data_IF_389194614465
#
_entry.id   IF_389194614465
#
_cell.length_a   1.000
_cell.length_b   1.000
_cell.length_c   1.000
_cell.angle_alpha   90.00
_cell.angle_beta   90.00
_cell.angle_gamma   90.00
#
_symmetry.space_group_name_H-M   'P 1'
#
loop_
_entity.id
_entity.type
_entity.pdbx_description
1 polymer ?
#
# COMPACT_ATOMS: atom_id res chain seq x y z
N UNK A 1 7.18 -5.58 20.42
CA UNK A 1 6.77 -4.98 19.23
C UNK A 1 5.65 -3.80 19.84
N UNK A 2 5.96 -2.16 19.34
CA UNK A 2 5.52 -1.66 19.98
C UNK A 2 4.54 -0.53 19.08
N UNK A 3 3.14 -1.13 18.58
CA UNK A 3 2.27 -0.45 17.80
C UNK A 3 2.27 0.72 17.80
N UNK A 4 2.16 1.47 16.38
CA UNK A 4 1.63 2.83 16.54
C UNK A 4 0.32 2.89 16.41
N UNK A 5 -0.77 3.98 16.85
CA UNK A 5 -2.01 3.80 16.49
C UNK A 5 -2.08 5.64 15.97
N UNK A 6 -2.21 5.77 15.13
CA UNK A 6 -2.79 7.23 14.39
C UNK A 6 -4.50 7.31 14.33
N UNK A 7 -4.90 8.44 14.96
CA UNK A 7 -6.23 9.05 14.90
C UNK A 7 -5.77 9.94 13.97
N UNK A 8 -6.72 9.51 12.64
CA UNK A 8 -6.95 10.24 11.32
C UNK A 8 -7.80 12.05 12.36
N UNK A 9 -8.04 12.45 13.42
CA UNK A 9 -8.19 13.29 13.94
C UNK A 9 -7.03 13.90 14.97
N UNK A 10 -6.29 13.46 15.27
CA UNK A 10 -4.95 14.28 15.80
C UNK A 10 -3.32 14.12 15.26
N UNK A 11 -2.74 15.48 15.80
CA UNK A 11 -1.33 15.48 15.51
C UNK A 11 -0.17 14.32 16.00
N UNK A 12 0.14 13.78 15.34
CA UNK A 12 1.25 12.87 15.60
C UNK A 12 2.73 13.71 15.59
N UNK A 13 3.43 13.04 16.77
CA UNK A 13 5.03 13.84 16.41
C UNK A 13 5.50 13.20 15.43
N UNK A 14 6.64 13.95 15.18
CA UNK A 14 7.01 13.71 13.87
C UNK A 14 8.69 13.13 14.05
N UNK A 15 8.82 11.61 14.58
CA UNK A 15 10.23 11.36 14.63
C UNK A 15 11.66 11.60 13.97
N UNK A 16 12.38 11.56 14.57
CA UNK A 16 13.91 11.58 14.15
C UNK A 16 14.17 11.55 12.53
N UNK A 17 13.95 10.91 11.99
CA UNK A 17 13.91 10.32 10.74
C UNK A 17 12.95 9.33 10.01
N UNK A 18 11.59 9.61 10.11
CA UNK A 18 11.04 8.23 8.99
C UNK A 18 10.79 8.01 8.11
N UNK A 19 10.63 6.69 7.79
CA UNK A 19 10.76 6.16 6.63
C UNK A 19 10.10 6.98 5.41
N UNK A 20 8.52 6.84 5.96
CA UNK A 20 7.26 7.97 5.12
C UNK A 20 6.85 9.08 6.21
N UNK A 21 7.25 10.42 5.47
CA UNK A 21 6.34 11.31 6.65
C UNK A 21 5.62 12.02 5.53
N UNK A 22 4.13 12.57 6.09
CA UNK A 22 3.41 13.69 5.58
C UNK A 22 3.32 14.72 6.17
N UNK A 23 3.50 15.79 5.76
CA UNK A 23 3.69 17.12 6.27
C UNK A 23 2.53 18.41 5.77
N UNK A 24 1.90 18.50 6.54
CA UNK A 24 0.64 19.53 5.90
C UNK A 24 -0.15 18.71 5.32
N UNK A 25 -0.50 17.43 5.16
CA UNK A 25 -0.98 17.07 3.78
C UNK A 25 -2.32 16.94 3.94
N UNK A 26 -2.91 17.53 2.48
CA UNK A 26 -4.11 18.10 2.36
C UNK A 26 -4.71 17.37 0.92
N UNK A 27 -5.80 17.46 0.83
CA UNK A 27 -6.73 16.31 -0.32
C UNK A 27 -7.98 17.27 -0.37
N UNK A 28 -8.43 17.82 -1.89
CA UNK A 28 -9.64 18.02 -2.05
C UNK A 28 -10.10 17.80 -3.51
N UNK A 29 -11.20 17.42 -3.44
CA UNK A 29 -11.82 16.51 -4.88
C UNK A 29 -13.42 17.20 -4.55
N UNK A 30 -13.91 17.78 -5.74
CA UNK A 30 -15.48 17.85 -6.22
C UNK A 30 -15.43 19.55 -5.41
N UNK A 31 -14.82 20.09 -5.02
CA UNK A 31 -14.96 21.39 -4.15
C UNK A 31 -15.00 21.45 -2.34
N UNK A 32 -15.08 19.48 -2.04
CA UNK A 32 -14.71 19.37 -0.41
C UNK A 32 -13.34 19.40 -0.43
N UNK A 33 -13.03 19.55 1.01
CA UNK A 33 -11.81 19.39 1.44
C UNK A 33 -11.84 17.77 2.04
N UNK A 34 -11.29 16.87 2.07
CA UNK A 34 -11.48 15.10 2.43
C UNK A 34 -10.29 14.82 3.39
N UNK A 35 -8.85 15.43 3.43
CA UNK A 35 -7.79 15.48 4.17
C UNK A 35 -7.57 16.83 4.31
N UNK A 36 -7.25 16.91 5.76
CA UNK A 36 -6.84 18.45 6.36
C UNK A 36 -5.99 18.52 7.00
N UNK A 37 -4.51 19.12 6.41
CA UNK A 37 -3.59 19.21 6.87
C UNK A 37 -2.82 18.30 7.70
N UNK A 38 -2.58 17.41 7.66
CA UNK A 38 -1.86 15.60 7.86
C UNK A 38 -0.57 15.67 8.17
N UNK A 39 -0.42 16.23 9.84
CA UNK A 39 1.42 15.96 10.11
C UNK A 39 1.47 13.99 10.08
N UNK A 40 2.54 13.30 9.51
CA UNK A 40 2.71 11.54 9.94
C UNK A 40 3.99 11.81 10.03
N UNK A 41 4.54 10.54 10.76
CA UNK A 41 5.58 10.12 10.28
C UNK A 41 5.69 8.21 10.94
N UNK A 42 5.86 7.56 9.75
CA UNK A 42 6.12 5.85 9.68
C UNK A 42 7.30 5.30 9.77
N UNK A 43 7.91 4.90 11.09
CA UNK A 43 8.99 4.49 11.54
C UNK A 43 9.36 3.02 10.32
N UNK A 44 10.99 3.06 10.22
CA UNK A 44 11.07 1.75 9.52
C UNK A 44 10.84 0.49 10.80
N UNK A 45 10.49 -0.49 10.33
CA UNK A 45 10.21 -1.56 11.17
C UNK A 45 9.57 -2.39 12.13
N UNK A 46 8.14 -0.90 11.94
CA UNK A 46 7.30 -0.78 12.93
C UNK A 46 6.16 -0.88 12.24
N UNK A 47 5.33 -1.44 13.00
CA UNK A 47 3.32 -1.47 12.00
C UNK A 47 3.03 -0.29 12.87
N UNK A 48 2.49 0.19 11.99
CA UNK A 48 1.41 1.52 12.13
C UNK A 48 -0.33 0.96 11.76
N UNK A 49 -1.39 1.25 12.47
CA UNK A 49 -2.41 1.10 12.53
C UNK A 49 -2.86 2.84 12.06
N UNK A 50 -3.76 2.91 11.08
CA UNK A 50 -4.49 3.78 11.14
C UNK A 50 -5.86 3.71 11.27
N UNK A 51 -6.46 4.44 12.07
CA UNK A 51 -8.05 3.96 12.57
C UNK A 51 -8.66 5.81 12.44
N UNK A 52 -10.45 5.20 11.92
CA UNK A 52 -11.42 5.96 12.21
C UNK A 52 -12.40 5.78 11.25
N UNK A 53 -13.62 6.55 11.73
CA UNK A 53 -14.85 5.97 11.60
C UNK A 53 -15.08 6.01 9.57
N UNK A 54 -16.13 4.92 9.57
CA UNK A 54 -15.85 4.80 8.21
C UNK A 54 -16.62 5.81 7.15
N UNK A 55 -15.58 6.20 5.88
CA UNK A 55 -15.71 7.61 5.58
C UNK A 55 -14.70 8.47 5.97
N UNK A 56 -14.11 8.48 7.20
CA UNK A 56 -12.82 8.96 7.57
C UNK A 56 -11.61 9.47 6.82
N UNK A 57 -11.54 9.19 5.22
CA UNK A 57 -10.95 9.02 4.45
C UNK A 57 -9.22 8.13 4.77
N UNK A 58 -9.30 7.13 5.74
CA UNK A 58 -8.23 6.16 5.76
C UNK A 58 -7.56 5.81 4.30
N UNK A 59 -8.50 5.53 3.21
CA UNK A 59 -8.31 4.84 2.19
C UNK A 59 -7.81 6.06 1.29
N UNK A 60 -8.19 7.16 1.16
CA UNK A 60 -7.15 8.54 0.20
C UNK A 60 -5.77 8.76 1.19
N UNK A 61 -6.12 8.85 2.18
CA UNK A 61 -4.81 8.82 3.20
C UNK A 61 -4.27 7.93 2.53
N UNK A 62 -4.10 6.81 2.54
CA UNK A 62 -2.93 5.67 2.05
C UNK A 62 -2.99 5.68 0.42
N UNK A 63 -3.88 6.39 -0.47
CA UNK A 63 -3.72 6.55 -1.78
C UNK A 63 -2.76 7.88 -1.71
N UNK A 64 -2.49 8.45 -0.77
CA UNK A 64 -1.64 9.74 -1.33
C UNK A 64 -0.44 9.01 -0.79
N UNK A 65 -0.24 9.11 0.78
CA UNK A 65 1.05 8.28 1.23
C UNK A 65 1.74 7.31 0.12
N UNK A 66 1.15 6.64 -0.38
CA UNK A 66 1.61 5.22 -2.11
C UNK A 66 1.80 6.49 -2.92
N UNK A 67 1.30 7.51 -3.12
CA UNK A 67 1.65 8.41 -4.50
C UNK A 67 0.50 8.18 -5.44
N UNK A 68 -0.47 7.55 -5.24
CA UNK A 68 -1.78 7.36 -6.30
C UNK A 68 -2.29 8.48 -6.49
N UNK A 69 -2.46 9.30 -5.38
CA UNK A 69 -3.22 10.87 -5.13
C UNK A 69 -2.18 11.82 -5.25
N UNK A 70 -2.03 12.73 -5.84
CA UNK A 70 -1.52 13.98 -5.78
C UNK A 70 -2.14 15.11 -4.82
N UNK A 71 -1.58 14.96 -3.29
CA UNK A 71 -2.10 15.93 -3.01
C UNK A 71 -2.96 17.37 -3.17
N UNK A 72 -3.35 18.18 -2.55
CA UNK A 72 -3.95 19.70 -2.96
C UNK A 72 -3.15 20.41 -2.44
N UNK A 73 -2.55 20.21 -1.16
CA UNK A 73 -1.30 20.54 -0.65
C UNK A 73 -0.29 20.23 0.26
N UNK A 74 0.65 20.77 0.87
CA UNK A 74 1.58 19.77 1.77
C UNK A 74 1.96 18.96 1.26
N UNK A 75 3.08 17.58 1.59
CA UNK A 75 4.18 16.77 0.98
C UNK A 75 3.80 15.79 1.21
N UNK A 76 4.22 14.66 0.69
CA UNK A 76 4.80 13.48 0.92
C UNK A 76 6.35 13.30 0.82
N UNK A 77 7.20 12.83 2.34
CA UNK A 77 8.55 12.56 2.09
C UNK A 77 8.89 10.86 2.10
N UNK A 78 9.65 10.42 1.29
CA UNK A 78 10.44 9.24 1.48
C UNK A 78 11.72 9.72 1.97
N UNK A 79 12.25 8.62 3.35
CA UNK A 79 13.34 9.06 3.77
C UNK A 79 13.70 10.73 3.73
N UNK A 80 12.79 11.69 4.10
CA UNK A 80 13.47 13.00 4.26
C UNK A 80 13.23 13.55 2.39
N UNK A 81 13.36 13.05 1.73
CA UNK A 81 12.91 13.20 -0.02
C UNK A 81 11.89 13.34 -0.57
N UNK A 82 11.51 14.11 -1.58
CA UNK A 82 10.26 13.54 -2.68
C UNK A 82 10.35 12.38 -3.40
N UNK A 83 8.75 11.89 -3.06
CA UNK A 83 9.56 10.23 -3.47
C UNK A 83 10.12 9.86 -4.98
N UNK A 84 10.30 9.50 -5.31
CA UNK A 84 11.41 9.09 -6.44
C UNK A 84 10.89 7.25 -7.09
N UNK A 85 11.28 7.19 -8.17
CA UNK A 85 11.01 5.53 -8.93
C UNK A 85 11.64 5.05 -7.76
N UNK A 86 12.69 4.88 -6.88
CA UNK A 86 12.76 4.08 -5.98
C UNK A 86 11.96 3.84 -4.77
N UNK A 87 11.81 4.91 -4.41
CA UNK A 87 10.71 5.37 -3.22
C UNK A 87 9.43 4.20 -3.87
N UNK A 88 8.38 4.94 -5.08
CA UNK A 88 7.69 3.56 -5.98
C UNK A 88 7.69 2.46 -5.51
N UNK A 89 8.47 1.74 -5.84
CA UNK A 89 9.24 0.71 -6.36
C UNK A 89 9.44 -0.45 -4.93
N UNK A 90 9.75 0.21 -3.86
CA UNK A 90 9.99 -0.48 -2.51
C UNK A 90 8.42 -0.86 -1.61
N UNK A 91 7.28 0.32 -2.17
CA UNK A 91 6.25 0.04 -1.47
C UNK A 91 5.26 -0.46 -2.78
N UNK A 92 4.04 -1.12 -1.31
CA UNK A 92 3.08 -2.10 -2.30
C UNK A 92 1.85 -1.60 -1.58
N UNK A 93 0.97 -1.85 -2.49
CA UNK A 93 -0.56 -1.61 -1.85
C UNK A 93 -1.82 -2.49 -2.25
N UNK A 94 -2.47 -3.43 -0.86
CA UNK A 94 -3.52 -3.79 -1.49
C UNK A 94 -4.86 -2.94 -1.22
N UNK A 95 -5.36 -3.16 -2.36
CA UNK A 95 -6.74 -2.86 -2.40
C UNK A 95 -7.94 -3.12 -1.98
N UNK A 96 -8.45 -2.33 -1.12
CA UNK A 96 -9.64 -2.52 -0.43
C UNK A 96 -10.79 -3.67 -1.62
N UNK A 97 -10.65 -3.11 -2.41
CA UNK A 97 -11.87 -4.01 -3.78
C UNK A 97 -10.43 -4.54 -4.60
N UNK A 98 -10.63 -6.16 -4.29
CA UNK A 98 -8.92 -6.41 -5.66
C UNK A 98 -9.37 -6.27 -7.14
N UNK A 99 -8.02 -6.19 -7.41
CA UNK A 99 -7.59 -5.32 -8.77
C UNK A 99 -6.78 -7.14 -9.56
N UNK A 100 -7.79 -7.88 -10.16
CA UNK A 100 -7.04 -9.35 -10.73
C UNK A 100 -6.86 -8.40 -12.19
N UNK A 101 -5.19 -8.87 -13.10
CA UNK A 101 -5.29 -9.22 -14.02
C UNK A 101 -5.71 -9.93 -14.70
N UNK A 102 -6.58 -10.25 -16.13
CA UNK A 102 -6.90 -11.09 -16.95
C UNK A 102 -5.68 -12.59 -17.03
N UNK A 103 -5.44 -12.84 -16.38
CA UNK A 103 -4.43 -14.29 -15.91
C UNK A 103 -4.82 -15.00 -15.23
N UNK A 104 -4.00 -16.33 -15.35
CA UNK A 104 -3.87 -17.75 -13.95
C UNK A 104 -3.23 -16.31 -12.28
N UNK A 105 -3.80 -17.06 -11.28
CA UNK A 105 -3.71 -16.74 -9.81
C UNK A 105 -1.60 -16.51 -10.01
N UNK A 106 -1.01 -17.66 -10.92
CA UNK A 106 0.05 -18.03 -10.43
C UNK A 106 1.16 -16.75 -11.25
N UNK A 107 0.30 -16.68 -12.69
CA UNK A 107 0.68 -15.43 -13.75
C UNK A 107 0.62 -13.91 -13.19
N UNK A 108 -0.40 -13.79 -12.42
CA UNK A 108 -0.54 -12.28 -11.63
C UNK A 108 0.89 -12.70 -10.62
N UNK A 109 1.12 -13.30 -9.93
CA UNK A 109 2.33 -13.67 -8.84
C UNK A 109 3.51 -13.40 -9.85
N UNK A 110 3.38 -14.25 -10.94
CA UNK A 110 5.06 -14.25 -11.66
C UNK A 110 5.25 -12.35 -12.42
N UNK A 111 3.91 -12.10 -12.92
CA UNK A 111 3.86 -10.70 -13.24
C UNK A 111 4.68 -9.60 -12.20
N UNK A 112 4.26 -9.27 -11.02
CA UNK A 112 4.75 -8.51 -10.12
C UNK A 112 6.30 -9.07 -9.72
N UNK A 113 6.74 -10.44 -9.62
CA UNK A 113 7.73 -10.53 -9.19
C UNK A 113 8.87 -10.16 -10.34
N UNK A 114 8.24 -10.20 -11.65
CA UNK A 114 8.81 -9.73 -13.07
C UNK A 114 9.12 -8.36 -13.00
N UNK A 115 7.89 -7.68 -12.46
CA UNK A 115 8.33 -6.36 -12.33
C UNK A 115 9.26 -5.50 -11.21
N UNK A 116 9.31 -6.40 -10.21
CA UNK A 116 10.39 -6.23 -9.23
C UNK A 116 11.47 -7.09 -9.46
N UNK A 117 11.88 -6.53 -11.00
CA UNK A 117 13.31 -7.97 -11.41
C UNK A 117 13.90 -8.97 -11.08
N UNK A 118 12.86 -10.03 -10.17
CA UNK A 118 12.77 -11.29 -9.80
C UNK A 118 13.15 -11.94 -11.31
N UNK A 119 13.61 -12.70 -11.31
CA UNK A 119 13.94 -13.87 -12.95
C UNK A 119 14.46 -15.71 -12.34
N UNK A 120 13.92 -16.44 -13.16
CA UNK A 120 14.52 -17.55 -13.45
C UNK A 120 14.06 -18.38 -11.91
N UNK A 121 14.40 -19.29 -11.00
CA UNK A 121 14.34 -19.92 -10.19
C UNK A 121 13.91 -19.34 -9.08
N UNK A 122 14.90 -18.23 -8.76
CA UNK A 122 13.96 -17.49 -7.46
C UNK A 122 13.00 -16.90 -7.65
N UNK A 123 12.54 -16.32 -9.00
CA UNK A 123 11.38 -16.08 -8.87
C UNK A 123 10.14 -17.17 -8.55
N UNK A 124 10.72 -18.25 -9.66
CA UNK A 124 9.25 -19.69 -9.19
C UNK A 124 9.28 -19.87 -7.73
N UNK A 125 9.86 -20.29 -7.13
CA UNK A 125 10.15 -20.67 -5.86
C UNK A 125 9.42 -19.30 -4.77
N UNK A 126 9.59 -17.95 -4.91
CA UNK A 126 9.03 -16.98 -4.50
C UNK A 126 7.36 -16.93 -5.27
N UNK A 127 6.91 -17.29 -6.14
CA UNK A 127 5.76 -17.04 -6.48
C UNK A 127 4.67 -18.50 -5.81
N UNK A 128 6.01 -19.97 -5.12
CA UNK A 128 5.06 -20.75 -4.82
C UNK A 128 4.99 -21.03 -3.51
N UNK A 129 5.86 -19.92 -2.42
CA UNK A 129 5.51 -19.07 -1.10
C UNK A 129 5.14 -18.42 -1.41
N UNK A 130 4.31 -17.57 -2.03
CA UNK A 130 3.39 -16.62 -1.91
C UNK A 130 2.15 -17.66 -2.14
N UNK A 131 1.87 -18.42 -3.17
CA UNK A 131 0.60 -19.61 -3.02
C UNK A 131 0.35 -20.16 -2.03
N UNK A 132 1.25 -20.66 -1.18
CA UNK A 132 1.33 -21.70 -0.03
C UNK A 132 0.91 -20.78 1.19
N UNK A 133 1.84 -19.74 1.56
CA UNK A 133 0.85 -18.44 2.24
C UNK A 133 -0.06 -18.45 1.88
N UNK A 134 -0.77 -17.83 0.82
CA UNK A 134 -2.29 -17.48 0.83
C UNK A 134 -3.29 -18.75 0.48
N UNK A 135 -2.49 -19.77 0.85
CA UNK A 135 -3.84 -21.33 0.44
C UNK A 135 -4.06 -21.30 -0.96
N UNK A 136 -3.56 -21.01 -1.77
CA UNK A 136 -4.11 -20.65 -3.29
C UNK A 136 -3.34 -22.09 -4.50
N UNK A 137 -2.61 -22.53 -3.73
CA UNK A 137 -1.43 -23.71 -4.43
C UNK A 137 -1.94 -24.33 -5.77
N UNK A 138 -3.51 -24.94 -5.26
CA UNK A 138 -4.71 -25.94 -6.01
C UNK A 138 -4.99 -25.24 -6.86
N UNK A 139 -5.16 -23.48 -6.91
CA UNK A 139 -6.02 -22.51 -7.79
C UNK A 139 -4.93 -21.97 -8.05
N UNK A 140 -3.82 -22.34 -8.57
CA UNK A 140 -2.45 -21.75 -8.99
C UNK A 140 -2.99 -21.51 -10.85
N UNK A 141 -3.03 -22.12 -11.35
CA UNK A 141 -4.01 -22.32 -13.12
C UNK A 141 -5.30 -21.61 -13.57
N UNK A 142 -5.37 -21.12 -12.48
CA UNK A 142 -7.04 -20.46 -12.01
C UNK A 142 -7.11 -19.25 -12.74
N UNK A 143 -8.07 -19.05 -13.95
CA UNK A 143 -8.18 -17.18 -13.63
C UNK A 143 -8.48 -16.44 -13.01
N UNK A 144 -7.86 -15.68 -12.47
CA UNK A 144 -7.76 -14.98 -11.49
C UNK A 144 -8.68 -14.16 -10.75
N UNK A 145 -9.38 -13.94 -11.69
CA UNK A 145 -10.92 -13.35 -11.87
C UNK A 145 -12.16 -14.16 -11.53
N UNK A 146 -12.38 -15.42 -11.83
CA UNK A 146 -13.24 -16.00 -11.16
C UNK A 146 -13.64 -16.42 -10.18
N UNK A 147 -11.94 -16.15 -8.94
CA UNK A 147 -12.16 -16.64 -7.98
C UNK A 147 -13.38 -16.03 -6.89
N UNK A 148 -13.92 -16.21 -5.88
CA UNK A 148 -14.56 -15.81 -5.15
C UNK A 148 -13.69 -14.60 -4.52
N UNK A 149 -13.99 -13.34 -4.06
CA UNK A 149 -14.03 -12.30 -3.35
C UNK A 149 -12.77 -12.37 -2.47
N UNK A 150 -12.95 -13.85 -1.99
CA UNK A 150 -12.10 -13.63 -0.68
C UNK A 150 -10.53 -14.22 -1.02
N UNK A 151 -11.18 -15.31 -1.83
CA UNK A 151 -9.85 -15.56 -3.00
C UNK A 151 -9.01 -14.88 -3.17
N UNK A 152 -9.58 -13.81 -4.04
CA UNK A 152 -9.41 -12.36 -4.70
C UNK A 152 -8.03 -11.71 -3.58
N UNK A 153 -8.64 -11.48 -2.23
CA UNK A 153 -8.01 -10.78 -1.54
C UNK A 153 -7.26 -11.45 -0.88
N UNK A 154 -6.94 -12.78 -0.86
CA UNK A 154 -5.77 -13.53 -0.28
C UNK A 154 -4.96 -13.35 -1.22
#
# INVERSE_FOLDING_TARGET
MRDTVIDIRAESAVAAHPLLAARGLSFSAGGQTLIHGIDLGIEPGKRTLVMGANGSGKSLLLRLLHGLLTPSSGEVLWRGHAPDRGARRAQAMVFQRPVMLRRSVLANLNFALKVHGMAGRARAMRAQEALDMARLSDLAGQPARVLSGGEQQR
#
